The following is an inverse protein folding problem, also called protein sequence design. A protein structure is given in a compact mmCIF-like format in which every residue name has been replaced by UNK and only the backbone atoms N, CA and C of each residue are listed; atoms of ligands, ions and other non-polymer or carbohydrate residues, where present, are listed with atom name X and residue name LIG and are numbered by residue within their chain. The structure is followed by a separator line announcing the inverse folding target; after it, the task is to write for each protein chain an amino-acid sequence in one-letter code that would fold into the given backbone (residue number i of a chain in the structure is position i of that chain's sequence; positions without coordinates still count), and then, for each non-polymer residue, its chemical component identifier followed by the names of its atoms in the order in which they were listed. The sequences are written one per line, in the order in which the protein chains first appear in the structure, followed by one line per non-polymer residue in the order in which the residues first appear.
data_IF_755128089053
#
_entry.id   IF_755128089053
#
_cell.length_a   1.000
_cell.length_b   1.000
_cell.length_c   1.000
_cell.angle_alpha   90.00
_cell.angle_beta   90.00
_cell.angle_gamma   90.00
#
_symmetry.space_group_name_H-M   'P 1'
#
loop_
_entity.id
_entity.type
_entity.pdbx_description
1 polymer ?
#
# COMPACT_ATOMS: atom_id res chain seq x y z
N UNK A 1 0.80 7.74 16.28
CA UNK A 1 -0.35 6.99 15.29
C UNK A 1 0.81 7.12 13.63
N UNK A 2 0.32 6.25 13.25
CA UNK A 2 0.82 5.71 12.22
C UNK A 2 0.36 6.81 10.94
N UNK A 3 -0.93 7.19 11.32
CA UNK A 3 -1.57 8.25 10.03
C UNK A 3 -0.72 9.79 10.23
N UNK A 4 -0.40 9.82 11.58
CA UNK A 4 0.02 11.14 11.66
C UNK A 4 1.47 11.31 11.08
N UNK A 5 2.20 10.22 11.06
CA UNK A 5 3.76 9.89 10.87
C UNK A 5 3.74 10.35 9.43
N UNK A 6 3.12 9.38 8.91
CA UNK A 6 2.56 9.41 7.15
C UNK A 6 2.60 10.67 6.62
N UNK A 7 1.36 11.29 7.11
CA UNK A 7 1.06 12.70 7.10
C UNK A 7 2.35 13.16 7.05
N UNK A 8 2.77 13.62 8.14
CA UNK A 8 3.65 14.67 8.00
C UNK A 8 4.76 14.35 7.11
N UNK A 9 5.25 13.31 6.39
CA UNK A 9 6.32 13.02 5.02
C UNK A 9 5.50 12.88 4.02
N UNK A 10 4.42 13.15 3.93
CA UNK A 10 3.51 13.31 2.35
C UNK A 10 3.11 14.22 2.20
N UNK A 11 1.74 15.19 3.24
CA UNK A 11 1.58 15.60 3.14
C UNK A 11 1.62 17.44 2.47
N UNK A 12 3.48 17.10 2.80
CA UNK A 12 4.05 18.80 2.14
C UNK A 12 4.35 18.66 0.51
N UNK A 13 4.60 17.47 0.08
CA UNK A 13 4.58 16.84 -1.36
C UNK A 13 3.59 17.44 -2.26
N UNK A 14 4.61 18.14 -3.44
CA UNK A 14 3.95 18.78 -4.52
C UNK A 14 2.99 17.73 -5.60
N UNK A 15 4.03 16.63 -5.50
CA UNK A 15 3.89 15.52 -6.68
C UNK A 15 3.28 14.25 -5.81
N UNK A 16 2.65 13.19 -6.23
CA UNK A 16 2.80 11.77 -5.87
C UNK A 16 3.65 11.57 -5.31
N UNK A 17 3.91 10.69 -4.26
CA UNK A 17 4.99 9.55 -3.83
C UNK A 17 4.59 8.44 -3.21
N UNK A 18 4.92 7.52 -3.44
CA UNK A 18 4.63 6.14 -2.45
C UNK A 18 5.84 5.64 -1.67
N UNK A 19 5.24 5.53 -0.73
CA UNK A 19 6.46 4.98 0.27
C UNK A 19 5.57 3.90 0.86
N UNK A 20 7.09 2.73 0.82
CA UNK A 20 7.06 1.15 1.82
C UNK A 20 7.55 1.25 2.73
N UNK A 21 6.97 0.92 4.28
CA UNK A 21 7.75 0.39 5.16
C UNK A 21 7.47 -0.39 5.28
N UNK A 22 9.07 -1.17 5.37
CA UNK A 22 9.31 -2.60 6.25
C UNK A 22 8.96 -2.22 7.46
N UNK A 23 7.96 -3.25 8.51
CA UNK A 23 7.70 -3.63 9.80
C UNK A 23 8.06 -4.64 9.93
N UNK A 24 9.09 -4.79 11.18
CA UNK A 24 9.55 -6.13 11.97
C UNK A 24 8.69 -6.67 12.45
N UNK A 25 9.34 -7.98 13.52
CA UNK A 25 8.39 -9.23 14.26
C UNK A 25 7.86 -8.32 15.25
N UNK A 26 8.42 -7.15 15.79
CA UNK A 26 8.08 -6.05 17.18
C UNK A 26 7.64 -5.33 16.64
N UNK A 27 6.77 -5.19 15.42
CA UNK A 27 5.83 -3.52 14.95
C UNK A 27 6.80 -2.64 15.00
N UNK A 28 7.73 -2.66 14.67
CA UNK A 28 8.85 -1.51 14.67
C UNK A 28 8.89 -1.23 13.21
N UNK A 29 9.09 0.10 12.71
CA UNK A 29 10.14 0.47 11.13
C UNK A 29 11.57 0.13 11.04
N UNK A 30 11.39 -0.46 10.43
CA UNK A 30 13.02 -0.95 10.30
C UNK A 30 13.61 0.08 9.12
N UNK A 31 13.22 -0.20 7.72
CA UNK A 31 13.09 0.85 6.93
C UNK A 31 11.94 1.04 5.70
N UNK A 32 12.45 2.22 4.86
CA UNK A 32 11.30 2.91 4.55
C UNK A 32 11.88 3.14 2.66
N UNK A 33 11.60 3.04 1.57
CA UNK A 33 11.86 3.67 0.44
C UNK A 33 10.29 4.50 -0.14
N UNK A 34 10.68 5.31 -1.03
CA UNK A 34 9.82 6.52 -1.14
C UNK A 34 10.18 6.45 -3.01
N UNK A 35 8.96 6.20 -3.48
CA UNK A 35 8.87 6.02 -4.85
C UNK A 35 8.20 7.17 -5.69
N UNK A 36 8.79 8.35 -6.18
CA UNK A 36 8.26 9.33 -6.67
C UNK A 36 7.87 9.42 -7.72
N UNK A 37 6.80 10.54 -8.36
CA UNK A 37 6.32 10.25 -9.60
C UNK A 37 7.51 11.25 -10.69
N UNK A 38 8.16 11.89 -10.33
CA UNK A 38 9.33 12.66 -11.00
C UNK A 38 9.15 13.76 -11.97
N UNK A 39 8.92 13.35 -12.96
CA UNK A 39 8.15 14.74 -14.00
C UNK A 39 7.01 14.78 -14.13
N UNK A 40 5.84 13.34 -14.05
CA UNK A 40 4.90 13.13 -14.11
C UNK A 40 4.03 13.41 -12.74
N UNK A 41 2.44 13.74 -12.80
CA UNK A 41 2.07 13.98 -12.20
C UNK A 41 1.67 12.76 -10.75
N UNK A 42 1.82 11.23 -11.42
CA UNK A 42 1.12 10.10 -10.95
C UNK A 42 2.88 9.17 -10.60
N UNK A 43 2.66 8.86 -9.50
CA UNK A 43 3.66 7.85 -8.98
C UNK A 43 2.97 6.07 -9.69
N UNK A 44 4.07 5.82 -10.60
CA UNK A 44 3.65 4.47 -11.30
C UNK A 44 5.10 3.32 -10.39
N UNK A 45 4.68 2.44 -9.86
CA UNK A 45 5.86 1.16 -9.67
C UNK A 45 5.20 0.22 -9.65
N UNK A 46 6.01 -0.93 -11.08
CA UNK A 46 5.63 -1.96 -10.93
C UNK A 46 5.40 -2.94 -10.49
N UNK A 47 4.94 -4.47 -10.48
CA UNK A 47 5.06 -5.32 -9.74
C UNK A 47 6.25 -5.66 -9.47
N UNK A 48 6.54 -6.14 -10.60
CA UNK A 48 8.49 -6.82 -10.26
C UNK A 48 9.17 -5.67 -9.21
N UNK A 49 8.96 -4.57 -9.16
CA UNK A 49 9.54 -3.49 -8.44
C UNK A 49 9.52 -4.14 -6.87
N UNK A 50 8.27 -4.00 -6.83
CA UNK A 50 7.36 -4.56 -4.99
C UNK A 50 7.94 -5.89 -5.24
N UNK A 51 7.62 -7.00 -6.06
CA UNK A 51 8.30 -8.17 -5.46
C UNK A 51 9.81 -8.47 -5.27
N UNK A 52 10.65 -7.68 -5.73
CA UNK A 52 12.22 -7.13 -6.04
C UNK A 52 12.11 -6.80 -4.12
N UNK A 53 11.49 -5.80 -4.10
CA UNK A 53 11.53 -4.73 -2.96
C UNK A 53 11.46 -5.87 -1.43
N UNK A 54 10.24 -7.00 -1.49
CA UNK A 54 9.58 -7.61 -0.70
C UNK A 54 10.82 -8.78 -0.65
N UNK A 55 11.24 -9.68 -1.79
CA UNK A 55 12.36 -10.44 -1.46
C UNK A 55 13.24 -9.93 -1.61
N UNK A 56 13.70 -8.58 -1.20
CA UNK A 56 15.50 -8.34 -0.67
C UNK A 56 15.25 -7.78 0.55
N UNK A 57 14.30 -7.29 1.14
CA UNK A 57 14.43 -7.11 2.18
C UNK A 57 13.31 -7.81 3.63
N UNK A 58 12.85 -9.07 2.85
CA UNK A 58 12.16 -10.06 3.60
C UNK A 58 11.54 -9.90 5.17
N UNK A 59 10.43 -8.09 4.81
CA UNK A 59 9.80 -7.73 6.23
C UNK A 59 8.69 -8.61 6.90
N UNK A 60 8.86 -8.57 8.27
CA UNK A 60 7.55 -9.47 8.77
C UNK A 60 6.34 -8.52 8.37
N UNK A 61 6.04 -7.26 8.12
CA UNK A 61 4.89 -6.62 8.02
C UNK A 61 5.42 -5.80 6.73
N UNK A 62 4.20 -4.50 6.08
CA UNK A 62 4.65 -3.56 5.17
C UNK A 62 3.55 -2.68 5.66
N UNK A 63 4.08 -1.37 5.49
CA UNK A 63 2.74 -0.29 6.08
C UNK A 63 3.58 0.43 4.31
N UNK A 64 2.10 0.58 3.58
CA UNK A 64 2.20 1.53 1.99
C UNK A 64 1.13 2.83 2.39
N UNK A 65 1.92 4.29 1.95
CA UNK A 65 1.75 5.25 1.98
C UNK A 65 1.36 6.39 1.05
N UNK A 66 0.44 6.76 0.60
CA UNK A 66 0.94 7.77 -0.37
C UNK A 66 0.22 8.97 -0.41
N UNK A 67 0.00 9.99 -1.33
CA UNK A 67 -0.57 11.27 -1.11
C UNK A 67 -1.89 11.30 -2.73
N UNK A 68 -2.75 12.21 -1.78
CA UNK A 68 -3.16 13.06 -3.38
C UNK A 68 -2.57 14.54 -2.84
N UNK A 69 -1.77 14.80 -3.66
CA UNK A 69 -1.41 16.49 -3.36
C UNK A 69 -2.92 17.43 -3.57
N UNK A 70 -3.55 16.87 -4.81
CA UNK A 70 -4.48 18.39 -4.73
C UNK A 70 -5.72 17.59 -4.66
N UNK A 71 -6.08 16.72 -3.87
CA UNK A 71 -7.68 16.25 -4.16
C UNK A 71 -7.71 15.16 -2.40
N UNK A 72 -9.49 15.15 -2.04
CA UNK A 72 -9.43 14.30 -1.10
C UNK A 72 -8.79 13.58 -0.63
N UNK A 73 -8.54 12.69 0.75
CA UNK A 73 -8.12 11.22 0.80
C UNK A 73 -9.12 10.18 0.32
N UNK A 74 -9.53 10.42 -0.38
CA UNK A 74 -10.98 9.17 -1.13
C UNK A 74 -10.22 8.25 -2.34
N UNK A 75 -10.26 7.05 -1.77
CA UNK A 75 -9.82 6.13 -2.78
C UNK A 75 -10.19 5.70 -4.27
N UNK A 76 -9.25 5.80 -5.22
CA UNK A 76 -9.56 5.92 -6.29
C UNK A 76 -9.29 4.21 -7.23
N UNK A 77 -10.29 4.18 -7.73
CA UNK A 77 -10.32 2.71 -8.60
C UNK A 77 -9.24 2.01 -8.45
N UNK A 78 -7.77 2.52 -8.87
CA UNK A 78 -6.82 2.39 -9.40
C UNK A 78 -6.15 2.21 -7.86
N UNK A 79 -6.10 2.69 -6.99
CA UNK A 79 -5.83 2.95 -5.35
C UNK A 79 -6.04 1.31 -5.05
N UNK A 80 -7.42 1.32 -5.13
CA UNK A 80 -8.02 -0.45 -4.92
C UNK A 80 -7.45 -1.36 -5.59
N UNK A 81 -7.35 -1.24 -6.89
CA UNK A 81 -6.03 -2.32 -7.77
C UNK A 81 -5.21 -1.90 -7.11
N UNK A 82 -4.20 -1.71 -7.16
CA UNK A 82 -2.80 -1.27 -6.41
C UNK A 82 -2.95 -2.09 -5.31
N UNK A 83 -3.92 -1.37 -3.98
CA UNK A 83 -4.11 -2.52 -2.97
C UNK A 83 -3.99 -3.94 -3.10
N UNK A 84 -5.44 -4.71 -3.75
CA UNK A 84 -5.56 -5.94 -3.60
C UNK A 84 -3.78 -6.24 -4.66
N UNK A 85 -3.25 -5.44 -5.38
CA UNK A 85 -1.83 -6.12 -5.86
C UNK A 85 -0.89 -6.44 -4.98
N UNK A 86 -0.66 -5.33 -4.04
CA UNK A 86 0.15 -5.03 -2.93
C UNK A 86 0.02 -6.18 -2.19
N UNK A 87 -1.24 -6.54 -1.58
CA UNK A 87 -1.82 -7.71 -0.58
C UNK A 87 -1.43 -8.96 -1.32
N UNK A 88 -1.24 -9.35 -2.39
CA UNK A 88 -1.23 -10.72 -3.35
C UNK A 88 0.02 -10.54 -3.40
N UNK A 89 1.17 -9.66 -3.55
CA UNK A 89 2.63 -9.56 -3.43
C UNK A 89 3.19 -9.95 -1.96
N UNK A 90 2.52 -9.61 -1.54
CA UNK A 90 2.87 -9.69 0.38
C UNK A 90 2.50 -11.20 0.52
N UNK A 91 1.49 -11.51 0.15
CA UNK A 91 1.00 -13.18 0.30
C UNK A 91 1.74 -14.16 0.08
N UNK A 92 2.32 -13.48 -1.23
CA UNK A 92 3.14 -14.99 -1.70
C UNK A 92 4.48 -14.55 -1.31
N UNK A 93 4.95 -13.67 -0.55
CA UNK A 93 6.47 -13.72 0.26
C UNK A 93 5.81 -13.78 1.31
N UNK A 94 5.14 -13.59 2.30
CA UNK A 94 4.54 -14.61 3.53
C UNK A 94 5.03 -12.10 4.29
N UNK A 95 4.65 -11.79 3.51
CA UNK A 95 4.69 -10.68 4.21
C UNK A 95 3.56 -10.20 4.71
N UNK A 96 2.94 -9.40 5.96
CA UNK A 96 1.73 -8.97 6.42
C UNK A 96 1.22 -7.89 6.05
N UNK A 97 0.33 -7.03 4.98
CA UNK A 97 0.10 -5.95 4.42
C UNK A 97 -0.65 -5.57 6.26
N UNK A 98 0.19 -4.47 6.63
CA UNK A 98 -0.79 -3.61 7.43
C UNK A 98 -2.00 -2.77 7.34
N UNK A 99 -1.53 -1.83 6.70
CA UNK A 99 -2.25 -0.87 6.10
C UNK A 99 -1.57 -0.18 4.73
N UNK A 100 -2.52 0.53 4.02
CA UNK A 100 -2.67 1.45 3.61
C UNK A 100 -3.00 2.80 3.32
N UNK A 101 -2.38 3.60 3.31
CA UNK A 101 -2.73 5.17 3.94
C UNK A 101 -2.52 6.20 2.76
N UNK A 102 -3.75 6.99 2.88
CA UNK A 102 -4.03 7.87 1.32
C UNK A 102 -3.98 9.51 2.35
N UNK A 103 -2.68 10.11 2.05
CA UNK A 103 -2.85 10.99 2.65
C UNK A 103 -3.46 12.73 1.40
N UNK A 104 -4.58 12.98 1.96
CA UNK A 104 -5.14 14.05 1.06
C UNK A 104 -5.10 15.19 1.46
N UNK A 105 -5.69 16.34 1.05
CA UNK A 105 -5.98 17.41 0.87
C UNK A 105 -6.64 17.93 2.56
N UNK A 106 -7.66 17.22 2.77
CA UNK A 106 -8.74 16.97 4.05
C UNK A 106 -8.15 15.99 4.93
N UNK A 107 -7.19 14.79 5.25
CA UNK A 107 -6.98 14.68 5.94
C UNK A 107 -6.38 13.21 6.00
N UNK A 108 -6.27 11.57 6.57
CA UNK A 108 -5.89 10.56 5.75
C UNK A 108 -7.33 9.69 5.67
N UNK A 109 -6.78 8.87 4.58
CA UNK A 109 -7.60 7.41 4.95
C UNK A 109 -6.83 6.05 5.18
N UNK A 110 -7.12 5.39 5.81
CA UNK A 110 -6.29 3.87 6.03
C UNK A 110 -7.41 2.86 5.68
N UNK A 111 -6.83 2.20 5.00
CA UNK A 111 -7.75 0.89 4.56
C UNK A 111 -7.89 0.10 5.41
N UNK A 112 -7.51 0.11 6.45
CA UNK A 112 -7.33 -0.97 7.29
C UNK A 112 -8.81 -0.34 8.92
N UNK A 113 -8.49 1.20 8.84
CA UNK A 113 -9.74 1.41 9.97
C UNK A 113 -10.81 1.38 9.37
N UNK A 114 -11.12 1.37 7.71
CA UNK A 114 -12.66 1.53 7.43
C UNK A 114 -12.97 0.20 7.47
N UNK A 115 -12.25 -1.02 7.73
CA UNK A 115 -12.32 -2.40 6.89
C UNK A 115 -12.04 -2.92 5.60
N UNK A 116 -12.13 -1.67 4.60
CA UNK A 116 -11.66 -2.05 3.32
C UNK A 116 -10.33 -3.03 2.82
N UNK A 117 -9.32 -2.85 3.65
CA UNK A 117 -8.35 -3.64 4.04
C UNK A 117 -8.86 -5.40 3.68
N UNK A 118 -10.05 -5.54 4.64
CA UNK A 118 -10.23 -6.88 5.04
C UNK A 118 -11.60 -7.30 3.55
N UNK A 119 -12.24 -6.37 3.07
CA UNK A 119 -13.11 -6.74 2.28
C UNK A 119 -12.18 -7.03 0.74
N UNK A 120 -10.87 -6.58 0.31
CA UNK A 120 -9.84 -6.75 -0.96
C UNK A 120 -9.06 -8.21 -0.69
N UNK A 121 -8.90 -8.24 0.84
CA UNK A 121 -8.44 -9.27 0.81
C UNK A 121 -9.22 -11.02 0.41
N UNK A 122 -10.49 -10.67 1.42
CA UNK A 122 -11.46 -11.41 0.75
C UNK A 122 -11.63 -12.07 -0.68
N UNK A 123 -11.80 -10.51 -1.58
CA UNK A 123 -12.00 -10.29 -2.55
C UNK A 123 -10.52 -11.35 -3.54
N UNK A 124 -9.87 -11.04 -3.03
CA UNK A 124 -8.62 -10.94 -4.34
C UNK A 124 -7.76 -11.72 -3.68
N UNK A 125 -7.96 -12.97 -2.43
CA UNK A 125 -6.95 -14.26 -2.54
C UNK A 125 -6.71 -14.56 -3.09
N UNK A 126 -6.07 -15.39 -3.01
CA UNK A 126 -5.08 -16.54 -3.84
C UNK A 126 -6.52 -18.02 -4.00
N UNK A 127 -6.74 -18.32 -2.68
CA UNK A 127 -8.08 -19.58 -2.91
C UNK A 127 -9.21 -18.84 -3.53
N UNK A 128 -9.88 -17.89 -3.32
CA UNK A 128 -10.96 -17.26 -3.85
C UNK A 128 -11.01 -17.52 -5.56
N UNK A 129 -9.46 -17.27 -6.21
CA UNK A 129 -9.20 -16.82 -7.55
C UNK A 129 -9.38 -18.56 -7.86
N UNK A 130 -8.31 -19.21 -7.58
CA UNK A 130 -8.83 -20.35 -7.85
C UNK A 130 -9.52 -21.84 -7.60
N UNK A 131 -9.88 -21.83 -6.22
CA UNK A 131 -11.32 -22.09 -6.56
C UNK A 131 -12.49 -22.11 -6.82
N UNK A 132 -12.94 -20.73 -6.37
CA UNK A 132 -14.14 -19.85 -6.98
C UNK A 132 -13.99 -19.98 -9.11
N UNK A 133 -13.00 -19.50 -9.17
CA UNK A 133 -12.92 -19.01 -10.54
C UNK A 133 -12.42 -20.01 -11.64
N UNK A 134 -11.76 -20.94 -10.91
CA UNK A 134 -11.25 -21.58 -12.79
C UNK A 134 -12.05 -22.75 -12.34
N UNK A 135 -12.38 -23.26 -11.03
CA UNK A 135 -13.07 -24.51 -11.20
C UNK A 135 -14.14 -24.66 -11.20
N UNK A 136 -15.09 -25.12 -11.99
CA UNK A 136 -16.39 -24.59 -12.32
C UNK A 136 -16.86 -25.98 -11.68
#
# INVERSE_FOLDING_TARGET
DFSEFVSARLAPLDCEALELFCIDANERIRFGKRFSAGDTQRVRVEPEEISRFLATHRPAGLVAAHNHPDSPAVPSDADDRFTAQLQMLCSLNNVRLYDHIIVGTDGTYSYFLVGRMEEIRRAFNVNNLIGGRICP
#
